data_IF_285335910160
#
_entry.id   IF_285335910160
#
_cell.length_a   1.000
_cell.length_b   1.000
_cell.length_c   1.000
_cell.angle_alpha   90.00
_cell.angle_beta   90.00
_cell.angle_gamma   90.00
#
_symmetry.space_group_name_H-M   'P 1'
#
loop_
_entity.id
_entity.type
_entity.pdbx_description
1 polymer ?
#
# COMPACT_ATOMS: atom_id res chain seq x y z
N UNK A 1 -6.18 -13.87 5.33
CA UNK A 1 -4.70 -13.82 4.77
C UNK A 1 -3.57 -14.07 6.13
N UNK A 2 -4.16 -13.36 7.30
CA UNK A 2 -2.82 -12.90 8.25
C UNK A 2 -3.34 -14.25 9.15
N UNK A 3 -4.05 -15.33 9.45
CA UNK A 3 -4.21 -16.46 10.35
C UNK A 3 -4.41 -17.29 9.42
N UNK A 4 -4.00 -17.61 8.41
CA UNK A 4 -3.44 -18.09 7.40
C UNK A 4 -1.85 -17.86 7.38
N UNK A 5 -0.96 -16.94 7.34
CA UNK A 5 0.21 -17.47 7.29
C UNK A 5 0.63 -17.46 8.99
N UNK A 6 -0.22 -17.44 9.69
CA UNK A 6 0.55 -17.63 11.17
C UNK A 6 -0.24 -19.29 11.24
N UNK A 7 -0.92 -20.24 10.90
CA UNK A 7 -1.26 -21.29 10.91
C UNK A 7 0.21 -21.90 9.99
N UNK A 8 0.75 -21.44 8.67
CA UNK A 8 1.61 -21.83 8.17
C UNK A 8 2.74 -22.14 8.58
N UNK A 9 3.33 -20.95 9.59
CA UNK A 9 4.38 -21.09 10.44
C UNK A 9 4.62 -22.04 11.98
N UNK A 10 3.09 -22.37 12.14
CA UNK A 10 3.29 -23.75 13.12
C UNK A 10 4.07 -25.17 12.63
N UNK A 11 3.93 -25.31 11.00
CA UNK A 11 4.34 -26.71 10.47
C UNK A 11 5.92 -26.71 10.77
N UNK A 12 6.37 -27.79 11.14
CA UNK A 12 7.60 -28.01 11.90
C UNK A 12 8.42 -27.84 9.99
N UNK A 13 7.80 -28.77 9.47
CA UNK A 13 8.55 -29.01 7.81
C UNK A 13 8.64 -27.99 6.94
N UNK A 14 10.12 -27.52 6.92
CA UNK A 14 10.44 -26.41 5.65
C UNK A 14 9.73 -26.86 3.65
N UNK A 15 9.60 -27.84 3.44
CA UNK A 15 8.85 -28.41 2.60
C UNK A 15 7.30 -28.06 2.19
N UNK A 16 6.66 -28.35 3.73
CA UNK A 16 5.21 -28.48 3.46
C UNK A 16 4.94 -26.64 2.96
N UNK A 17 5.32 -25.77 4.52
CA UNK A 17 5.74 -24.59 4.21
C UNK A 17 5.58 -23.93 3.07
N UNK A 18 6.71 -24.30 1.94
CA UNK A 18 7.12 -24.32 0.84
C UNK A 18 5.85 -24.45 -0.24
N UNK A 19 5.25 -25.44 -0.17
CA UNK A 19 4.26 -26.06 -0.70
C UNK A 19 2.92 -25.24 -0.62
N UNK A 20 2.73 -25.00 0.90
CA UNK A 20 1.18 -24.97 1.21
C UNK A 20 1.45 -23.37 0.90
N UNK A 21 2.37 -22.48 1.30
CA UNK A 21 2.33 -21.06 0.72
C UNK A 21 1.89 -20.37 -0.60
N UNK A 22 2.16 -21.18 -1.67
CA UNK A 22 1.88 -20.63 -2.95
C UNK A 22 0.27 -21.14 -2.91
N UNK A 23 -0.11 -22.27 -2.29
CA UNK A 23 -1.32 -22.57 -2.50
C UNK A 23 -2.85 -21.76 -1.89
N UNK A 24 -2.03 -21.41 -0.36
CA UNK A 24 -2.43 -20.13 0.44
C UNK A 24 -2.70 -18.86 -0.32
N UNK A 25 -2.00 -18.65 -0.59
CA UNK A 25 -1.95 -17.23 -1.85
C UNK A 25 -2.81 -16.87 -2.91
N UNK A 26 -2.42 -18.02 -3.94
CA UNK A 26 -3.29 -18.51 -5.32
C UNK A 26 -4.83 -19.01 -4.73
N UNK A 27 -5.22 -19.79 -3.81
CA UNK A 27 -6.55 -20.15 -3.53
C UNK A 27 -7.01 -18.65 -2.56
N UNK A 28 -6.21 -18.00 -2.02
CA UNK A 28 -6.79 -16.65 -1.56
C UNK A 28 -7.88 -15.90 -2.82
N UNK A 29 -6.89 -15.53 -3.89
CA UNK A 29 -6.62 -14.73 -4.49
C UNK A 29 -7.70 -15.44 -6.09
N UNK A 30 -7.84 -16.42 -6.04
CA UNK A 30 -8.94 -17.12 -7.02
C UNK A 30 -10.33 -17.15 -6.43
N UNK A 31 -10.02 -17.49 -4.82
CA UNK A 31 -11.35 -17.29 -4.04
C UNK A 31 -11.66 -15.66 -4.15
N UNK A 32 -11.41 -14.75 -4.06
CA UNK A 32 -11.42 -13.96 -4.10
C UNK A 32 -11.99 -13.48 -5.27
N UNK A 33 -11.30 -13.96 -6.37
CA UNK A 33 -12.30 -13.57 -7.92
C UNK A 33 -13.31 -14.65 -8.39
N UNK A 34 -13.15 -15.61 -7.34
CA UNK A 34 -14.69 -15.72 -7.97
C UNK A 34 -15.52 -15.52 -6.92
N UNK A 35 -15.63 -15.27 -6.12
CA UNK A 35 -16.63 -14.46 -5.01
C UNK A 35 -17.13 -13.07 -5.54
N UNK A 36 -15.95 -12.42 -6.23
CA UNK A 36 -16.35 -11.00 -7.06
C UNK A 36 -17.12 -11.95 -8.59
N UNK A 37 -16.74 -12.17 -8.89
CA UNK A 37 -17.40 -12.73 -10.18
C UNK A 37 -18.90 -13.65 -9.98
N UNK A 38 -19.50 -14.06 -9.06
CA UNK A 38 -20.55 -14.49 -8.12
C UNK A 38 -21.03 -13.33 -8.11
N UNK A 39 -20.76 -12.33 -7.31
CA UNK A 39 -21.49 -11.15 -6.63
C UNK A 39 -21.75 -10.36 -7.94
N UNK A 40 -20.67 -10.50 -9.25
CA UNK A 40 -20.76 -9.27 -10.19
C UNK A 40 -22.23 -9.00 -10.82
N UNK A 41 -23.02 -10.37 -10.85
CA UNK A 41 -24.48 -10.78 -11.91
C UNK A 41 -25.48 -9.78 -10.98
N UNK A 42 -25.21 -9.85 -9.79
CA UNK A 42 -25.96 -9.12 -8.31
C UNK A 42 -25.70 -7.97 -7.54
N UNK A 43 -24.18 -7.20 -8.40
CA UNK A 43 -23.77 -5.85 -8.28
C UNK A 43 -24.01 -4.90 -8.82
N UNK A 44 -24.39 -4.97 -10.19
CA UNK A 44 -24.63 -3.94 -11.09
C UNK A 44 -23.83 -2.42 -11.50
N UNK A 45 -24.05 -1.49 -10.71
CA UNK A 45 -23.75 -0.07 -10.24
C UNK A 45 -22.33 -0.69 -9.48
N UNK A 46 -21.66 -1.32 -9.55
CA UNK A 46 -20.49 -1.67 -8.48
C UNK A 46 -19.09 -2.61 -9.08
N UNK A 47 -19.69 -3.16 -10.22
CA UNK A 47 -18.53 -4.02 -11.13
C UNK A 47 -17.25 -3.46 -11.12
N UNK A 48 -16.11 -3.84 -11.10
CA UNK A 48 -14.39 -3.82 -10.97
C UNK A 48 -15.01 -2.64 -12.19
N UNK A 49 -14.89 -3.24 -13.20
CA UNK A 49 -15.09 -1.92 -14.72
C UNK A 49 -15.73 -0.21 -14.19
N UNK A 50 -16.74 -0.45 -13.37
CA UNK A 50 -17.48 0.91 -13.40
C UNK A 50 -16.59 1.50 -11.75
N UNK A 51 -16.29 0.44 -10.85
CA UNK A 51 -15.56 1.22 -10.20
C UNK A 51 -13.95 1.94 -10.82
N UNK A 52 -13.09 1.19 -11.56
CA UNK A 52 -12.23 1.89 -12.53
C UNK A 52 -12.48 2.50 -12.71
N UNK A 53 -13.37 2.89 -13.73
CA UNK A 53 -14.00 3.91 -14.57
C UNK A 53 -14.30 4.98 -13.72
N UNK A 54 -14.90 5.33 -12.64
CA UNK A 54 -15.47 6.01 -11.40
C UNK A 54 -14.12 6.80 -11.21
N UNK A 55 -13.07 5.68 -10.64
CA UNK A 55 -12.10 6.47 -10.11
C UNK A 55 -11.44 7.65 -11.38
N UNK A 56 -11.12 6.92 -12.50
CA UNK A 56 -10.62 7.70 -13.32
C UNK A 56 -11.00 8.73 -13.42
N UNK A 57 -12.73 8.63 -13.83
CA UNK A 57 -13.26 9.92 -14.14
C UNK A 57 -13.17 11.05 -12.71
N UNK A 58 -13.29 10.32 -11.62
CA UNK A 58 -13.02 11.09 -10.38
C UNK A 58 -11.61 11.92 -10.29
N UNK A 59 -10.77 11.30 -10.26
CA UNK A 59 -9.21 11.56 -10.69
C UNK A 59 -9.30 12.75 -11.48
N UNK A 60 -9.82 12.62 -12.98
CA UNK A 60 -9.77 13.41 -13.44
C UNK A 60 -10.64 14.87 -13.53
N UNK A 61 -11.68 14.60 -13.18
CA UNK A 61 -13.12 15.74 -12.65
C UNK A 61 -11.92 16.86 -11.25
N UNK A 62 -11.40 15.84 -10.07
CA UNK A 62 -9.78 16.45 -9.21
C UNK A 62 -9.16 17.14 -9.95
N UNK A 63 -8.31 16.82 -10.63
CA UNK A 63 -7.88 17.93 -11.63
C UNK A 63 -8.15 19.01 -12.53
N UNK A 64 -9.60 19.19 -12.59
CA UNK A 64 -10.32 20.46 -13.10
C UNK A 64 -9.98 21.60 -12.25
N UNK A 65 -10.02 22.25 -12.61
CA UNK A 65 -9.17 23.79 -11.61
C UNK A 65 -10.86 24.32 -10.50
N UNK A 66 -11.52 23.39 -10.01
CA UNK A 66 -11.98 23.93 -8.62
C UNK A 66 -11.73 23.51 -7.70
N UNK A 67 -10.35 22.99 -7.35
CA UNK A 67 -9.72 22.65 -5.89
C UNK A 67 -8.28 24.05 -6.16
N UNK A 68 -8.04 24.77 -6.67
CA UNK A 68 -7.38 25.87 -6.64
C UNK A 68 -5.98 25.19 -6.43
N UNK A 69 -5.28 24.41 -7.47
CA UNK A 69 -4.02 23.72 -7.56
C UNK A 69 -3.32 23.24 -6.69
N UNK A 70 -4.13 22.63 -5.40
CA UNK A 70 -3.80 21.47 -4.16
C UNK A 70 -4.20 20.42 -4.61
N UNK A 71 -3.75 20.25 -6.08
CA UNK A 71 -4.07 18.72 -6.46
C UNK A 71 -2.52 18.18 -7.13
N UNK A 72 -2.20 16.50 -7.38
CA UNK A 72 -1.35 15.97 -7.83
C UNK A 72 -1.60 15.23 -8.82
N UNK A 73 -1.08 15.31 -9.64
CA UNK A 73 -1.16 14.10 -11.17
C UNK A 73 -0.70 12.95 -10.37
N UNK A 74 -1.18 11.62 -11.27
CA UNK A 74 0.06 10.24 -10.95
C UNK A 74 -0.19 9.96 -12.52
N UNK A 75 -1.06 10.76 -13.75
CA UNK A 75 -0.88 10.33 -15.06
C UNK A 75 -2.27 9.81 -15.54
N UNK A 76 -2.75 10.00 -16.89
CA UNK A 76 -4.00 9.58 -17.04
C UNK A 76 -3.19 7.90 -17.01
N UNK A 77 -4.61 7.45 -17.10
CA UNK A 77 -4.91 5.76 -17.69
C UNK A 77 -5.64 5.01 -17.46
N UNK A 78 -6.06 3.77 -18.62
CA UNK A 78 -6.91 3.56 -19.26
C UNK A 78 -7.63 2.82 -17.85
N UNK A 79 -9.18 2.86 -17.61
CA UNK A 79 -9.26 2.32 -16.43
C UNK A 79 -9.90 0.43 -16.79
N UNK A 80 -8.28 0.07 -17.02
CA UNK A 80 -8.46 -1.33 -17.35
C UNK A 80 -7.85 -1.90 -16.21
N UNK A 81 -7.69 -3.09 -15.81
CA UNK A 81 -7.26 -3.85 -14.60
C UNK A 81 -5.37 -3.15 -15.21
N UNK A 82 -5.18 -4.03 -16.24
CA UNK A 82 -3.52 -3.43 -16.55
C UNK A 82 -3.23 -1.94 -16.42
N UNK A 83 -3.92 -1.02 -17.15
CA UNK A 83 -3.65 0.28 -17.00
C UNK A 83 -3.64 1.35 -15.49
N UNK A 84 -4.01 0.98 -14.77
CA UNK A 84 -4.33 0.67 -12.85
C UNK A 84 -3.26 0.02 -12.31
N UNK A 85 -3.03 -1.49 -12.59
CA UNK A 85 -1.62 -2.02 -11.86
C UNK A 85 -0.43 -1.37 -12.32
N UNK A 86 -0.20 -0.65 -13.85
CA UNK A 86 0.82 0.05 -14.47
C UNK A 86 1.37 1.38 -13.55
N UNK A 87 0.19 1.96 -13.08
CA UNK A 87 0.46 3.27 -12.42
C UNK A 87 0.68 2.80 -10.76
N UNK A 88 0.46 1.69 -10.09
CA UNK A 88 0.48 1.15 -9.16
C UNK A 88 1.40 1.43 -8.03
N UNK A 89 2.97 1.89 -8.49
CA UNK A 89 3.99 2.00 -8.53
C UNK A 89 4.05 4.08 -7.98
N UNK A 90 3.49 5.04 -9.02
CA UNK A 90 3.10 6.02 -8.89
C UNK A 90 1.96 6.36 -7.73
N UNK A 91 0.85 5.77 -7.72
CA UNK A 91 0.17 5.51 -6.87
C UNK A 91 0.28 5.20 -5.58
N UNK A 92 0.73 4.51 -4.79
CA UNK A 92 1.80 3.99 -3.94
C UNK A 92 2.20 5.36 -3.35
N UNK A 93 2.89 6.08 -4.16
CA UNK A 93 4.40 6.61 -3.65
C UNK A 93 3.52 7.86 -3.33
N UNK A 94 2.81 8.15 -3.98
CA UNK A 94 1.22 9.60 -3.98
C UNK A 94 1.12 9.01 -2.82
N UNK A 95 0.10 8.16 -2.28
CA UNK A 95 -0.42 7.83 -1.18
C UNK A 95 0.51 7.33 0.25
N UNK A 96 1.44 6.85 -0.13
CA UNK A 96 2.46 6.51 1.10
C UNK A 96 3.44 8.54 1.26
N UNK A 97 4.06 9.00 0.58
CA UNK A 97 5.24 9.87 0.89
C UNK A 97 4.35 11.71 0.48
N UNK A 98 2.90 11.85 -0.24
CA UNK A 98 2.78 12.84 -0.72
C UNK A 98 1.61 13.30 0.32
N UNK A 99 1.88 14.85 0.40
CA UNK A 99 2.56 16.19 -0.02
C UNK A 99 3.82 16.05 0.45
N UNK A 100 4.65 16.61 -0.62
CA UNK A 100 6.57 16.79 -0.35
C UNK A 100 5.88 18.21 0.37
N UNK A 101 7.08 18.62 0.93
CA UNK A 101 7.44 19.55 1.71
C UNK A 101 7.51 20.60 0.55
N UNK A 102 7.87 20.82 -0.89
CA UNK A 102 7.93 21.77 -2.20
C UNK A 102 6.51 21.57 -2.75
N UNK A 103 5.35 21.05 -1.95
CA UNK A 103 4.11 20.63 -2.82
C UNK A 103 3.07 21.38 -1.63
N UNK A 104 3.77 21.82 -0.53
CA UNK A 104 2.65 22.31 0.57
C UNK A 104 2.42 23.85 0.27
N UNK A 105 1.45 23.95 0.00
CA UNK A 105 0.67 25.30 -0.19
C UNK A 105 -0.16 25.89 0.96
N UNK A 106 -0.35 25.31 2.24
CA UNK A 106 -0.67 25.83 3.10
C UNK A 106 0.20 25.53 4.95
N UNK A 107 0.43 25.93 5.69
CA UNK A 107 0.84 25.32 6.63
C UNK A 107 0.24 23.95 7.04
N UNK A 108 -0.92 23.53 7.13
CA UNK A 108 -1.63 22.45 7.53
C UNK A 108 -0.70 21.49 6.45
N UNK A 109 -0.52 21.71 4.96
CA UNK A 109 0.21 20.45 4.22
C UNK A 109 1.95 20.43 4.61
N UNK A 110 2.35 21.58 5.18
CA UNK A 110 3.80 21.12 5.64
C UNK A 110 3.87 20.62 6.84
N UNK A 111 3.05 20.56 7.54
CA UNK A 111 3.27 19.64 8.69
C UNK A 111 2.78 18.59 8.27
N UNK A 112 1.84 17.71 7.48
CA UNK A 112 1.82 16.68 6.59
C UNK A 112 2.86 16.39 5.92
N UNK A 113 3.68 16.93 5.22
CA UNK A 113 5.11 16.94 4.43
C UNK A 113 6.03 16.59 4.77
N UNK A 114 6.29 17.44 6.44
CA UNK A 114 7.01 17.30 7.44
C UNK A 114 6.97 15.54 8.03
N UNK A 115 5.77 15.01 8.05
CA UNK A 115 5.71 13.90 8.66
C UNK A 115 5.79 12.78 7.48
N UNK A 116 5.30 13.29 6.11
CA UNK A 116 5.58 12.36 5.09
C UNK A 116 7.39 12.26 4.69
N UNK A 117 7.57 12.79 4.65
CA UNK A 117 9.72 12.93 4.77
C UNK A 117 9.90 12.36 5.42
N UNK A 118 9.75 12.53 6.60
CA UNK A 118 10.46 11.20 7.96
C UNK A 118 9.85 9.72 7.29
N UNK A 119 9.17 9.61 7.17
CA UNK A 119 8.63 8.71 6.98
C UNK A 119 9.33 8.03 5.68
N UNK A 120 9.57 8.71 4.62
CA UNK A 120 10.40 8.47 3.11
C UNK A 120 11.52 8.29 3.43
N UNK A 121 12.35 8.83 4.01
CA UNK A 121 13.80 9.33 4.63
C UNK A 121 13.63 7.73 5.71
N UNK A 122 12.89 7.72 6.60
CA UNK A 122 12.84 6.39 7.72
C UNK A 122 12.84 4.91 6.57
N UNK A 123 12.15 5.11 5.37
CA UNK A 123 11.71 4.02 4.83
C UNK A 123 13.08 4.00 3.78
N UNK A 124 13.69 4.85 2.89
CA UNK A 124 15.19 4.82 2.40
C UNK A 124 16.32 4.31 3.05
N UNK A 125 15.99 4.52 4.73
CA UNK A 125 17.51 4.41 5.76
C UNK A 125 16.91 3.16 5.88
N UNK A 126 15.83 1.89 5.98
CA UNK A 126 15.59 0.74 6.30
C UNK A 126 16.05 -0.02 5.12
N UNK A 127 15.77 0.32 3.70
CA UNK A 127 16.07 -0.19 2.41
C UNK A 127 17.62 -0.47 2.51
N UNK A 128 18.40 0.59 2.88
CA UNK A 128 20.18 0.85 2.41
C UNK A 128 20.38 -0.03 3.58
N UNK A 129 19.88 0.02 4.49
CA UNK A 129 20.50 -0.50 5.97
C UNK A 129 20.45 -2.17 6.34
N UNK A 130 19.41 -2.72 5.64
CA UNK A 130 19.02 -4.07 6.58
C UNK A 130 19.20 -4.75 4.10
N UNK A 131 18.94 -3.82 3.22
CA UNK A 131 19.33 -4.28 2.18
C UNK A 131 18.00 -4.84 1.89
N UNK A 132 17.37 -5.07 0.54
CA UNK A 132 16.47 -5.70 -0.22
C UNK A 132 16.32 -7.31 0.50
N UNK A 133 17.08 -7.96 0.32
CA UNK A 133 17.01 -9.72 0.81
C UNK A 133 16.72 -9.85 2.17
N UNK A 134 17.50 -9.51 3.26
CA UNK A 134 17.21 -9.08 4.45
C UNK A 134 15.58 -8.65 4.98
N UNK A 135 14.94 -7.58 4.08
CA UNK A 135 13.69 -7.39 4.29
C UNK A 135 12.94 -8.40 3.93
N UNK A 136 13.20 -8.92 2.55
CA UNK A 136 12.31 -10.31 2.04
C UNK A 136 12.02 -10.98 3.61
N UNK A 137 13.49 -11.69 4.04
CA UNK A 137 13.65 -12.78 4.92
C UNK A 137 12.75 -12.30 6.33
N UNK A 138 12.93 -11.09 6.90
CA UNK A 138 12.08 -10.44 7.75
C UNK A 138 10.24 -10.55 7.72
N UNK A 139 9.99 -10.09 6.12
CA UNK A 139 8.49 -10.29 5.82
C UNK A 139 8.34 -11.29 6.14
N UNK A 140 8.98 -12.26 5.75
CA UNK A 140 8.65 -13.62 5.65
C UNK A 140 8.77 -14.24 7.12
N UNK A 141 9.55 -13.73 8.38
CA UNK A 141 10.09 -14.29 9.59
C UNK A 141 8.35 -13.97 10.67
N UNK A 142 8.10 -12.80 9.87
CA UNK A 142 7.31 -11.66 11.14
C UNK A 142 5.59 -12.04 10.40
N UNK A 143 4.61 -12.59 10.19
CA UNK A 143 3.31 -12.08 9.64
C UNK A 143 3.02 -10.85 10.04
N UNK A 144 2.42 -10.81 11.05
CA UNK A 144 2.29 -9.40 11.26
C UNK A 144 2.97 -8.03 10.33
N UNK A 145 4.44 -7.94 10.86
CA UNK A 145 4.77 -7.09 9.83
C UNK A 145 4.71 -7.11 8.02
N UNK A 146 4.68 -8.50 7.89
CA UNK A 146 3.82 -8.36 6.66
C UNK A 146 2.13 -8.16 6.41
N UNK A 147 1.51 -8.73 6.91
CA UNK A 147 -0.25 -7.96 6.85
C UNK A 147 0.21 -6.54 7.06
N UNK A 148 0.79 -5.76 8.12
CA UNK A 148 1.20 -4.04 7.71
C UNK A 148 1.56 -3.81 6.73
N UNK A 149 2.52 -4.23 6.45
CA UNK A 149 3.29 -3.58 5.01
C UNK A 149 2.24 -3.87 3.30
N UNK A 150 1.52 -4.91 3.46
CA UNK A 150 0.51 -5.32 2.56
C UNK A 150 -0.50 -4.46 2.30
N UNK A 151 -1.12 -3.79 3.93
CA UNK A 151 -2.62 -3.29 4.14
C UNK A 151 -1.67 -1.78 3.61
N UNK A 152 -0.78 -1.38 4.30
CA UNK A 152 -0.20 0.02 4.02
C UNK A 152 -0.37 0.16 2.42
N UNK A 153 0.48 -0.97 1.91
CA UNK A 153 0.40 -0.40 0.61
C UNK A 153 -0.60 -0.59 -0.29
N UNK A 154 -1.23 -1.65 0.13
CA UNK A 154 -3.02 -1.56 -0.84
C UNK A 154 -3.71 -0.29 -0.53
N UNK A 155 -3.57 0.15 0.87
CA UNK A 155 -4.36 1.38 1.10
C UNK A 155 -3.78 2.54 0.52
N UNK A 156 -2.89 2.37 0.40
CA UNK A 156 -2.29 3.63 -0.33
C UNK A 156 -2.05 3.79 -1.82
N UNK A 157 -1.94 2.87 -2.43
CA UNK A 157 -2.68 2.47 -3.92
C UNK A 157 -3.87 3.00 -4.00
N UNK A 158 -5.12 2.45 -3.30
CA UNK A 158 -6.51 2.32 -3.56
C UNK A 158 -6.84 4.34 -3.02
N UNK A 159 -6.12 4.66 -2.69
CA UNK A 159 -6.07 6.31 -1.95
C UNK A 159 -5.60 7.19 -3.10
N UNK A 160 -4.14 6.69 -3.37
CA UNK A 160 -3.02 7.08 -4.52
C UNK A 160 -4.04 7.43 -5.66
N UNK A 161 -4.82 6.55 -6.21
CA UNK A 161 -5.57 6.04 -7.37
C UNK A 161 -6.88 6.86 -7.27
N UNK A 162 -7.59 6.85 -6.47
CA UNK A 162 -8.77 7.45 -6.24
C UNK A 162 -8.98 9.24 -5.90
N UNK A 163 -8.03 9.51 -5.20
CA UNK A 163 -8.13 11.17 -5.22
C UNK A 163 -6.79 11.46 -5.97
N UNK A 164 -7.10 12.71 -5.93
CA UNK A 164 -5.88 13.94 -6.90
C UNK A 164 -5.76 14.88 -5.58
N UNK A 165 -6.83 15.34 -4.68
CA UNK A 165 -6.53 16.31 -3.37
C UNK A 165 -5.50 16.27 -2.72
N UNK A 166 -4.49 16.98 -2.17
CA UNK A 166 -3.65 16.71 -1.08
C UNK A 166 -4.63 16.78 0.44
N UNK A 167 -5.49 17.66 0.43
CA UNK A 167 -6.40 17.88 1.90
C UNK A 167 -7.42 16.49 2.07
N UNK A 168 -7.74 15.62 1.20
CA UNK A 168 -8.22 14.40 1.19
C UNK A 168 -7.41 13.17 1.13
N UNK A 169 -6.14 13.38 0.47
CA UNK A 169 -5.30 12.35 0.65
C UNK A 169 -4.42 12.56 1.80
N UNK A 170 -4.46 13.48 3.00
CA UNK A 170 -3.61 13.40 4.34
C UNK A 170 -5.19 13.06 5.09
N UNK A 171 -6.16 13.21 4.86
CA UNK A 171 -7.10 12.53 5.75
C UNK A 171 -7.14 10.86 5.31
N UNK A 172 -6.87 10.74 4.56
CA UNK A 172 -7.44 8.94 3.68
C UNK A 172 -6.17 8.09 4.50
N UNK A 173 -4.82 9.04 4.53
CA UNK A 173 -3.70 8.30 5.28
C UNK A 173 -3.77 8.01 6.93
N UNK A 174 -4.57 8.49 7.29
CA UNK A 174 -4.23 8.85 8.71
C UNK A 174 -4.54 6.81 9.17
N UNK A 175 -5.56 6.27 8.47
CA UNK A 175 -5.74 4.68 9.21
C UNK A 175 -4.31 4.02 8.21
N UNK A 176 -3.64 4.20 7.68
CA UNK A 176 -2.47 3.65 7.38
C UNK A 176 -1.03 3.82 7.89
N UNK A 177 -0.70 5.23 8.52
CA UNK A 177 0.08 5.81 9.15
C UNK A 177 0.60 4.62 10.37
N UNK A 178 -0.45 4.18 11.40
CA UNK A 178 -0.07 3.42 12.53
C UNK A 178 0.48 1.84 11.77
N UNK A 179 0.05 1.60 11.05
CA UNK A 179 0.51 0.18 10.55
C UNK A 179 2.02 0.18 9.30
N UNK A 180 2.11 1.06 8.93
CA UNK A 180 3.11 1.50 8.03
C UNK A 180 4.79 1.87 9.34
N UNK A 181 4.16 2.64 10.16
CA UNK A 181 5.50 2.83 11.19
C UNK A 181 5.55 2.11 11.99
N UNK A 182 4.50 1.31 12.37
CA UNK A 182 4.76 0.17 13.54
C UNK A 182 6.23 -1.44 12.21
N UNK A 183 5.18 -1.58 11.10
CA UNK A 183 5.91 -2.09 10.27
C UNK A 183 7.53 -1.65 10.43
N UNK A 184 7.68 -0.21 10.01
CA UNK A 184 9.52 0.24 10.36
C UNK A 184 9.84 -0.16 11.71
N UNK A 185 9.59 0.51 12.75
CA UNK A 185 9.90 0.41 13.81
C UNK A 185 10.24 -1.48 14.12
N UNK A 186 9.22 -2.38 13.92
CA UNK A 186 9.84 -3.49 14.32
C UNK A 186 11.02 -3.80 13.48
N UNK A 187 10.85 -3.31 11.61
CA UNK A 187 12.25 -4.12 11.11
C UNK A 187 13.87 -3.33 11.78
N UNK A 188 13.36 -2.23 11.99
CA UNK A 188 14.54 -1.63 13.28
C UNK A 188 15.09 -2.03 13.99
N UNK A 189 14.06 -2.45 14.85
CA UNK A 189 13.97 -3.18 16.28
C UNK A 189 15.09 -5.38 15.89
N UNK A 190 14.24 -5.24 14.51
CA UNK A 190 15.19 -6.75 14.28
C UNK A 190 16.80 -6.49 13.77
N UNK A 191 17.13 -5.47 13.17
CA UNK A 191 18.48 -4.90 12.94
C UNK A 191 19.08 -4.88 13.70
N UNK A 192 18.66 -4.22 15.01
CA UNK A 192 19.40 -3.61 15.82
C UNK A 192 20.22 -5.16 17.19
N UNK A 193 18.92 -6.27 17.27
CA UNK A 193 19.03 -6.99 17.49
C UNK A 193 20.74 -8.14 16.66
N UNK A 194 20.50 -8.17 15.37
CA UNK A 194 20.69 -8.84 14.16
C UNK A 194 22.42 -8.27 14.76
N UNK A 195 22.56 -6.46 14.86
CA UNK A 195 24.39 -6.03 15.11
C UNK A 195 24.53 -6.60 16.57
N UNK A 196 23.59 -6.54 17.64
CA UNK A 196 24.30 -7.32 19.19
C UNK A 196 24.72 -8.86 19.00
N UNK A 197 24.41 -9.29 18.09
CA UNK A 197 24.58 -10.59 17.69
C UNK A 197 26.39 -11.26 16.93
N UNK A 198 26.47 -10.14 16.13
CA UNK A 198 27.43 -9.70 15.63
C UNK A 198 28.83 -9.18 16.21
#
# INVERSE_FOLDING_TARGET
LWGAFENLKRIKSTVLKFVLAPIVIFGFGFGGMFVMGSLAGSMGKFSVETSLERAAITQQDLKRAAYGGNTFDIGDFEPTIAGVMAKAPLAINAGLFRPYLWEARNPFMLLSGLENTFLLLASIFLIIKLKPVRIIKILGSNPYILFAMLFSIFFAFTIGLSTSNFGSLVRYKIPIIPFYVSSLVIMLGYERQLRKNL
#
